data_IF_970734162836
#
_entry.id   IF_970734162836
#
_cell.length_a   1.000
_cell.length_b   1.000
_cell.length_c   1.000
_cell.angle_alpha   90.00
_cell.angle_beta   90.00
_cell.angle_gamma   90.00
#
_symmetry.space_group_name_H-M   'P 1'
#
loop_
_entity.id
_entity.type
_entity.pdbx_description
1 polymer ?
#
# COMPACT_ATOMS: atom_id res chain seq x y z
N UNK A 1 -0.84 11.41 4.88
CA UNK A 1 0.69 11.02 5.46
C UNK A 1 0.87 10.17 4.66
N UNK A 2 2.00 10.02 3.47
CA UNK A 2 2.55 9.32 2.40
C UNK A 2 3.02 7.77 3.12
N UNK A 3 3.12 7.34 4.56
CA UNK A 3 3.96 5.97 5.13
C UNK A 3 1.78 5.40 4.81
N UNK A 4 1.18 5.86 5.29
CA UNK A 4 -0.27 5.15 5.12
C UNK A 4 -0.67 4.73 4.04
N UNK A 5 -0.61 5.84 2.79
CA UNK A 5 -0.71 5.54 1.71
C UNK A 5 0.17 4.59 0.50
N UNK A 6 1.20 4.42 1.41
CA UNK A 6 2.27 3.44 0.30
C UNK A 6 1.72 1.74 1.36
N UNK A 7 1.36 1.94 2.36
CA UNK A 7 1.37 0.49 2.66
C UNK A 7 -0.28 0.24 2.32
N UNK A 8 -0.84 1.05 2.41
CA UNK A 8 -2.44 0.47 1.59
C UNK A 8 -2.27 0.36 0.14
N UNK A 9 -2.11 0.67 -0.58
CA UNK A 9 -1.21 0.78 -2.17
C UNK A 9 -0.85 -0.87 -2.07
N UNK A 10 0.57 -0.83 -1.23
CA UNK A 10 0.90 -2.37 -1.15
C UNK A 10 -0.08 -3.64 -1.03
N UNK A 11 -0.63 -3.20 0.09
CA UNK A 11 -1.59 -4.28 0.63
C UNK A 11 -2.45 -4.34 -0.51
N UNK A 12 -3.18 -3.39 -1.23
CA UNK A 12 -4.00 -3.66 -2.49
C UNK A 12 -3.81 -4.46 -3.27
N UNK A 13 -2.11 -4.08 -3.97
CA UNK A 13 -1.13 -4.55 -5.10
C UNK A 13 -1.04 -6.13 -4.47
N UNK A 14 -0.74 -6.54 -3.35
CA UNK A 14 -0.90 -7.92 -2.81
C UNK A 14 -2.48 -8.53 -2.90
N UNK A 15 -3.22 -7.83 -2.60
CA UNK A 15 -4.92 -8.45 -2.86
C UNK A 15 -5.90 -8.23 -4.11
N UNK A 16 -4.84 -7.84 -5.32
CA UNK A 16 -5.24 -8.04 -6.73
C UNK A 16 -4.30 -9.33 -7.55
N UNK A 17 -3.66 -9.58 -6.13
CA UNK A 17 -2.71 -10.65 -6.93
C UNK A 17 -2.76 -12.23 -6.17
N UNK A 18 -3.07 -12.11 -4.85
CA UNK A 18 -3.57 -13.24 -4.01
C UNK A 18 -4.99 -13.40 -3.65
N UNK A 19 -5.59 -12.42 -4.26
CA UNK A 19 -7.08 -11.98 -3.33
C UNK A 19 -6.88 -11.45 -1.96
N UNK A 20 -8.44 -10.77 -1.61
CA UNK A 20 -8.49 -9.91 -0.42
C UNK A 20 -8.35 -11.04 0.89
N UNK A 21 -7.74 -10.66 1.92
CA UNK A 21 -7.89 -11.50 2.78
C UNK A 21 -9.54 -11.60 3.65
N UNK A 22 -9.36 -13.04 4.14
CA UNK A 22 -10.96 -13.07 4.71
C UNK A 22 -11.01 -11.64 5.90
N UNK A 23 -12.24 -10.39 6.07
CA UNK A 23 -12.13 -9.96 6.80
C UNK A 23 -12.66 -10.06 8.29
N UNK A 24 -13.18 -11.41 8.71
CA UNK A 24 -13.69 -11.60 9.86
C UNK A 24 -14.88 -10.74 10.18
N UNK A 25 -15.51 -11.86 11.11
CA UNK A 25 -16.83 -10.62 11.79
C UNK A 25 -16.49 -10.54 13.44
N UNK A 26 -15.23 -9.93 13.49
CA UNK A 26 -14.61 -9.26 14.67
C UNK A 26 -14.03 -8.08 14.20
N UNK A 27 -14.21 -7.05 15.05
CA UNK A 27 -13.31 -5.93 14.90
C UNK A 27 -11.83 -5.74 15.22
N UNK A 28 -11.01 -5.60 14.53
CA UNK A 28 -10.11 -5.93 14.56
C UNK A 28 -9.16 -5.18 15.94
N UNK A 29 -9.87 -4.34 16.20
CA UNK A 29 -9.47 -3.19 17.05
C UNK A 29 -9.94 -3.49 18.32
N UNK A 30 -11.11 -4.08 19.06
CA UNK A 30 -11.54 -4.20 20.32
C UNK A 30 -12.77 -5.64 20.22
N UNK A 31 -11.98 -6.36 19.07
CA UNK A 31 -12.50 -7.91 19.21
C UNK A 31 -14.10 -7.97 19.32
N UNK A 32 -15.14 -6.98 19.23
CA UNK A 32 -16.26 -6.91 19.42
C UNK A 32 -16.94 -7.41 18.19
N UNK A 33 -17.93 -8.22 18.09
CA UNK A 33 -18.43 -9.22 17.10
C UNK A 33 -19.30 -8.21 16.42
N UNK A 34 -19.46 -8.37 14.79
CA UNK A 34 -19.90 -8.03 14.23
C UNK A 34 -21.84 -8.04 14.12
N UNK A 35 -21.99 -9.12 15.24
CA UNK A 35 -23.68 -10.14 15.31
C UNK A 35 -24.31 -8.69 15.77
N UNK A 36 -24.20 -7.53 16.20
CA UNK A 36 -24.38 -6.57 16.81
C UNK A 36 -25.17 -5.33 15.78
N UNK A 37 -24.64 -6.10 14.64
CA UNK A 37 -24.59 -4.14 13.30
C UNK A 37 -25.87 -4.55 12.59
N UNK A 38 -26.67 -3.83 13.60
CA UNK A 38 -28.53 -3.90 12.63
C UNK A 38 -28.18 -3.76 11.33
N UNK A 39 -29.01 -5.24 10.76
CA UNK A 39 -29.58 -4.81 9.36
C UNK A 39 -29.41 -3.82 8.85
N UNK A 40 -29.16 -3.84 7.79
CA UNK A 40 -28.75 -2.37 6.87
C UNK A 40 -27.32 -1.89 6.94
N UNK A 41 -26.82 -1.34 7.86
CA UNK A 41 -24.98 -0.70 7.75
C UNK A 41 -24.40 -2.20 7.65
N UNK A 42 -23.59 -2.06 6.39
CA UNK A 42 -22.12 -2.75 6.58
C UNK A 42 -21.62 -2.21 7.51
N UNK A 43 -20.52 -3.63 7.74
CA UNK A 43 -19.25 -3.53 8.24
C UNK A 43 -18.28 -2.29 7.66
N UNK A 44 -18.31 -1.68 8.21
CA UNK A 44 -16.35 -0.95 7.74
C UNK A 44 -15.27 -1.69 7.64
N UNK A 45 -14.71 -1.92 6.96
CA UNK A 45 -13.43 -2.77 6.78
C UNK A 45 -12.30 -1.26 6.93
N UNK A 46 -11.33 -1.73 7.29
CA UNK A 46 -9.31 -1.41 7.34
C UNK A 46 -9.72 -1.17 6.22
N UNK A 47 -9.08 -0.28 5.38
CA UNK A 47 -8.08 -0.70 3.43
C UNK A 47 -6.38 -0.59 3.46
N UNK A 48 -6.26 -0.93 4.50
CA UNK A 48 -5.20 -1.38 4.98
C UNK A 48 -4.71 -3.26 5.45
N UNK A 49 -5.50 -3.47 5.78
CA UNK A 49 -5.72 -5.10 6.31
C UNK A 49 -7.06 -5.44 6.11
N UNK A 50 -7.64 -5.00 5.39
CA UNK A 50 -8.89 -5.98 4.64
C UNK A 50 -9.98 -6.30 6.55
N UNK A 51 -9.46 -6.46 7.49
CA UNK A 51 -10.07 -6.49 8.35
C UNK A 51 -11.40 -5.27 8.81
N UNK A 52 -12.26 -5.91 9.44
CA UNK A 52 -13.78 -4.93 10.06
C UNK A 52 -13.32 -4.20 11.11
N UNK A 53 -13.91 -3.25 11.11
CA UNK A 53 -13.39 -2.51 11.96
C UNK A 53 -15.23 -1.44 12.49
N UNK A 54 -15.53 -1.18 14.04
CA UNK A 54 -16.55 -0.99 14.20
C UNK A 54 -16.82 0.64 14.01
N UNK A 55 -17.70 0.99 14.15
CA UNK A 55 -18.13 2.45 14.05
C UNK A 55 -17.13 3.76 14.89
N UNK A 56 -17.02 2.72 16.40
CA UNK A 56 -16.24 3.99 17.07
C UNK A 56 -14.56 3.53 17.08
N UNK A 57 -14.75 2.47 16.56
CA UNK A 57 -12.63 1.72 16.34
C UNK A 57 -12.17 2.57 14.55
N UNK A 58 -13.25 3.08 13.72
CA UNK A 58 -13.01 3.23 12.74
C UNK A 58 -12.29 4.69 12.63
N UNK A 59 -11.53 4.66 12.05
CA UNK A 59 -10.75 6.39 11.99
C UNK A 59 -10.43 6.52 10.64
N UNK A 60 -10.94 7.70 10.14
CA UNK A 60 -10.90 8.15 8.64
C UNK A 60 -10.08 9.17 8.29
N UNK A 61 -9.11 8.80 7.25
CA UNK A 61 -8.06 9.63 6.95
C UNK A 61 -7.76 10.10 6.03
N UNK A 62 -7.66 11.04 5.12
CA UNK A 62 -8.21 12.00 4.24
C UNK A 62 -6.43 11.48 3.41
N UNK A 63 -6.51 10.56 2.48
CA UNK A 63 -5.40 9.93 1.62
C UNK A 63 -5.38 10.82 0.10
N UNK A 64 -4.29 11.21 -0.04
CA UNK A 64 -3.88 11.99 -1.89
C UNK A 64 -3.80 11.14 -2.70
N UNK A 65 -4.11 11.02 -3.76
CA UNK A 65 -3.97 10.55 -4.84
C UNK A 65 -3.78 10.69 -6.07
N UNK A 66 -2.96 10.84 -7.12
CA UNK A 66 -2.46 11.25 -8.05
C UNK A 66 -3.02 10.85 -8.82
N UNK A 67 -4.02 11.36 -9.80
CA UNK A 67 -4.85 10.87 -10.39
C UNK A 67 -4.24 11.22 -12.44
N UNK A 68 -4.56 10.47 -13.90
CA UNK A 68 -4.01 10.06 -14.83
C UNK A 68 -4.01 11.72 -15.43
N UNK A 69 -4.91 12.42 -14.89
CA UNK A 69 -4.56 13.79 -15.66
C UNK A 69 -3.06 14.77 -14.63
N UNK A 70 -2.57 14.00 -14.06
CA UNK A 70 -1.91 14.45 -12.81
C UNK A 70 -2.54 15.64 -11.86
N UNK A 71 -3.58 16.02 -11.52
CA UNK A 71 -4.11 16.19 -10.52
C UNK A 71 -4.23 15.54 -9.17
N UNK A 72 -4.52 16.12 -8.25
CA UNK A 72 -4.19 15.56 -6.69
C UNK A 72 -5.75 15.48 -6.20
N UNK A 73 -6.31 14.21 -6.27
CA UNK A 73 -7.35 13.68 -5.62
C UNK A 73 -7.45 13.49 -4.11
N UNK A 74 -8.16 14.09 -3.26
CA UNK A 74 -8.22 13.60 -1.67
C UNK A 74 -9.23 12.49 -1.41
N UNK A 75 -9.18 11.45 -1.07
CA UNK A 75 -10.17 10.27 -0.65
C UNK A 75 -10.49 10.22 0.39
N UNK A 76 -11.17 10.16 1.40
CA UNK A 76 -11.54 9.47 2.66
C UNK A 76 -11.58 8.31 2.98
N UNK A 77 -10.53 7.57 3.74
CA UNK A 77 -10.39 6.22 3.60
C UNK A 77 -10.68 5.73 4.92
N UNK A 78 -10.68 4.65 5.76
CA UNK A 78 -11.46 3.90 6.94
C UNK A 78 -9.99 3.06 7.21
N UNK A 79 -9.58 3.34 8.15
CA UNK A 79 -8.29 2.33 8.85
C UNK A 79 -9.16 2.43 10.53
N UNK A 80 -7.88 1.32 11.11
CA UNK A 80 -7.75 0.41 12.17
C UNK A 80 -6.79 1.34 12.88
N UNK A 81 -6.86 1.63 14.32
CA UNK A 81 -5.61 2.27 15.14
C UNK A 81 -4.14 1.71 15.04
N UNK A 82 -4.30 0.24 14.57
CA UNK A 82 -3.27 -0.53 14.30
C UNK A 82 -2.18 -0.54 13.02
N UNK A 83 -3.08 -0.17 12.28
CA UNK A 83 -2.38 0.31 10.67
C UNK A 83 -2.06 1.45 10.77
N UNK A 84 -2.95 2.40 11.31
CA UNK A 84 -1.92 3.80 11.46
C UNK A 84 -0.85 4.17 12.75
N UNK A 85 -0.86 3.31 13.57
CA UNK A 85 0.41 3.18 14.27
C UNK A 85 1.82 2.62 13.73
N UNK A 86 1.18 1.35 13.35
CA UNK A 86 2.30 0.41 12.21
C UNK A 86 2.63 2.16 11.29
N UNK A 87 2.21 2.58 10.51
CA UNK A 87 2.28 3.41 9.33
C UNK A 87 3.23 4.95 10.08
N UNK A 88 2.93 5.16 11.30
CA UNK A 88 3.55 6.42 12.04
C UNK A 88 4.58 5.90 11.99
N UNK A 89 4.85 4.33 12.67
CA UNK A 89 6.32 3.99 13.32
C UNK A 89 7.34 3.69 12.25
N UNK A 90 6.77 3.39 11.22
CA UNK A 90 7.37 2.64 9.78
C UNK A 90 8.38 3.99 9.48
N UNK A 91 9.83 3.57 9.16
CA UNK A 91 10.66 4.00 8.34
C UNK A 91 10.37 4.90 7.03
N UNK A 92 10.65 6.36 7.26
CA UNK A 92 10.22 6.82 6.16
C UNK A 92 10.83 6.96 4.61
N UNK A 93 12.39 6.62 5.42
CA UNK A 93 13.04 6.28 4.18
C UNK A 93 13.22 5.35 3.05
N UNK A 94 12.89 3.90 4.22
CA UNK A 94 12.53 3.28 3.12
C UNK A 94 11.62 2.82 2.50
N UNK A 95 10.25 3.46 3.33
CA UNK A 95 9.06 3.93 2.07
C UNK A 95 9.24 4.33 0.75
N UNK A 96 10.02 5.84 1.17
CA UNK A 96 10.91 6.22 -0.12
C UNK A 96 11.46 5.70 -1.41
N UNK A 97 12.69 5.15 -0.69
CA UNK A 97 13.49 4.19 -1.53
C UNK A 97 12.44 3.32 -2.26
N UNK A 98 11.76 2.28 -1.48
CA UNK A 98 10.80 1.40 -1.96
C UNK A 98 9.76 1.68 -2.98
N UNK A 99 9.63 3.01 -3.11
CA UNK A 99 8.36 3.85 -3.73
C UNK A 99 9.50 4.22 -5.15
N UNK A 100 10.74 5.07 -4.91
CA UNK A 100 11.40 5.20 -5.97
C UNK A 100 11.79 3.81 -6.94
N UNK A 101 11.87 2.81 -6.23
CA UNK A 101 12.42 1.59 -7.36
C UNK A 101 11.52 1.14 -7.93
N UNK A 102 9.76 1.18 -7.31
CA UNK A 102 8.67 0.87 -8.18
C UNK A 102 8.39 1.46 -9.17
N UNK A 103 8.74 3.13 -9.01
CA UNK A 103 7.99 4.14 -9.83
C UNK A 103 9.06 3.66 -11.32
N UNK A 104 10.20 3.52 -11.06
CA UNK A 104 11.36 3.36 -12.40
C UNK A 104 10.92 2.04 -12.92
N UNK A 105 9.67 1.04 -12.37
CA UNK A 105 9.53 -0.01 -12.98
C UNK A 105 8.17 0.32 -13.62
N UNK A 106 8.05 0.91 -12.99
CA UNK A 106 6.65 1.06 -13.85
C UNK A 106 6.36 2.07 -14.66
N UNK A 107 6.97 2.69 -15.05
CA UNK A 107 7.25 4.22 -16.12
C UNK A 107 8.25 3.79 -16.86
N UNK A 108 8.62 2.35 -16.90
CA UNK A 108 9.88 2.28 -18.46
C UNK A 108 10.94 3.02 -17.97
N UNK A 109 11.26 3.90 -17.53
CA UNK A 109 12.27 4.87 -17.65
C UNK A 109 13.61 3.44 -17.01
N UNK A 110 13.90 2.45 -18.32
CA UNK A 110 15.10 2.70 -18.31
C UNK A 110 15.79 3.93 -19.38
N UNK A 111 16.34 4.93 -18.66
CA UNK A 111 16.94 6.23 -19.03
C UNK A 111 17.77 5.27 -19.10
N UNK A 112 18.71 4.72 -19.96
CA UNK A 112 20.14 4.87 -20.20
C UNK A 112 20.75 5.95 -20.06
N UNK A 113 21.02 6.14 -18.78
CA UNK A 113 22.33 7.28 -18.70
C UNK A 113 23.32 6.50 -17.39
N UNK A 114 24.12 6.10 -18.10
CA UNK A 114 25.39 6.18 -18.96
C UNK A 114 26.29 5.08 -19.70
N UNK A 115 26.31 5.40 -21.00
CA UNK A 115 27.68 4.27 -21.58
C UNK A 115 29.20 5.06 -20.94
N UNK A 116 30.03 3.88 -21.38
CA UNK A 116 31.85 3.80 -21.08
C UNK A 116 32.00 3.98 -19.69
N UNK A 117 33.20 2.85 -19.07
CA UNK A 117 33.58 1.95 -20.02
C UNK A 117 34.63 0.96 -18.73
N UNK A 118 35.10 -0.13 -18.70
CA UNK A 118 36.41 -0.50 -18.15
C UNK A 118 36.82 -2.00 -18.57
N UNK A 119 37.65 -2.17 -19.93
CA UNK A 119 38.19 -3.39 -20.22
C UNK A 119 38.54 -4.58 -19.98
N UNK A 120 38.70 -5.95 -20.00
CA UNK A 120 39.99 -6.61 -19.84
C UNK A 120 39.51 -7.99 -20.11
N UNK A 121 39.37 -8.51 -21.61
CA UNK A 121 40.19 -9.06 -22.19
C UNK A 121 39.89 -10.76 -21.50
N UNK A 122 39.73 -11.52 -22.25
CA UNK A 122 40.78 -12.55 -22.79
C UNK A 122 40.14 -13.84 -23.70
N UNK A 123 40.68 -13.95 -24.88
CA UNK A 123 40.39 -14.64 -25.95
C UNK A 123 40.90 -16.18 -25.59
N UNK A 124 39.98 -16.47 -27.09
CA UNK A 124 40.34 -18.16 -27.71
C UNK A 124 39.01 -18.86 -28.03
N UNK A 125 38.36 -18.82 -29.22
CA UNK A 125 38.88 -19.44 -30.47
C UNK A 125 37.86 -20.45 -30.59
N UNK A 126 37.09 -20.74 -31.75
CA UNK A 126 36.33 -21.23 -32.24
C UNK A 126 37.15 -22.70 -32.43
N UNK A 127 36.50 -23.93 -32.70
CA UNK A 127 36.16 -25.00 -33.24
C UNK A 127 34.92 -25.92 -33.34
#
# INVERSE_FOLDING_TARGET
MRKLTWKMEKAHAEARLHGAPNPGTSCVTCSKTATGWKLGKSASTCKSCFRVVCSSCKIKKKISIVTADLALSEKKITFCSACLADASTSSAVDIAAAQIHENTRRNGIVRSVTSHSSSSSDLLASR
#
